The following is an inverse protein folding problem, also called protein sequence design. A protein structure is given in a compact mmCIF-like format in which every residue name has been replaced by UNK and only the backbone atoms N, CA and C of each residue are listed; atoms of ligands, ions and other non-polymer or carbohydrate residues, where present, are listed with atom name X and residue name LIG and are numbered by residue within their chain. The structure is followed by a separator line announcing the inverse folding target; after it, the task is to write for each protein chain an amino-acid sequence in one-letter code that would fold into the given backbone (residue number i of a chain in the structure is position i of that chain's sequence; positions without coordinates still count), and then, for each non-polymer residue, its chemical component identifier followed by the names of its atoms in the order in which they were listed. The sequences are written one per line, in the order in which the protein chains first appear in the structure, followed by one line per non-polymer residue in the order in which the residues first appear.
data_IF_205792165155
#
_entry.id   IF_205792165155
#
_cell.length_a   1.000
_cell.length_b   1.000
_cell.length_c   1.000
_cell.angle_alpha   90.00
_cell.angle_beta   90.00
_cell.angle_gamma   90.00
#
_symmetry.space_group_name_H-M   'P 1'
#
loop_
_entity.id
_entity.type
_entity.pdbx_description
1 polymer ?
#
# COMPACT_ATOMS: atom_id res chain seq x y z
N UNK A 1 17.84 -2.13 -5.85
CA UNK A 1 17.10 -1.27 -4.31
C UNK A 1 18.02 -2.21 -3.25
N UNK A 2 17.33 -1.85 -1.92
CA UNK A 2 18.67 -2.59 -0.55
C UNK A 2 17.91 -4.28 -0.86
N UNK A 3 16.65 -4.88 -1.65
CA UNK A 3 16.16 -5.75 -1.59
C UNK A 3 17.08 -6.69 -3.04
N UNK A 4 17.52 -5.89 -4.05
CA UNK A 4 18.77 -6.20 -4.76
C UNK A 4 19.91 -6.43 -4.61
N UNK A 5 20.74 -5.47 -3.39
CA UNK A 5 22.02 -5.70 -2.68
C UNK A 5 21.88 -6.30 -1.73
N UNK A 6 20.59 -7.00 -1.50
CA UNK A 6 21.14 -7.84 -0.29
C UNK A 6 21.02 -7.37 1.22
N UNK A 7 20.72 -6.24 0.99
CA UNK A 7 20.61 -5.44 2.23
C UNK A 7 19.35 -5.51 3.48
N UNK A 8 19.41 -6.81 3.96
CA UNK A 8 17.77 -6.75 4.48
C UNK A 8 17.56 -6.06 5.73
N UNK A 9 18.48 -5.24 6.67
CA UNK A 9 18.53 -4.74 7.06
C UNK A 9 17.80 -3.49 7.04
N UNK A 10 18.64 -3.00 6.24
CA UNK A 10 18.27 -1.60 5.08
C UNK A 10 16.70 -1.77 4.69
N UNK A 11 16.48 -2.78 4.17
CA UNK A 11 15.05 -3.13 3.57
C UNK A 11 14.25 -2.86 4.25
N UNK A 12 14.03 -3.86 5.80
CA UNK A 12 13.31 -3.55 7.01
C UNK A 12 13.31 -1.95 7.61
N UNK A 13 14.42 -1.63 7.15
CA UNK A 13 13.97 -0.04 7.93
C UNK A 13 13.56 0.68 7.14
N UNK A 14 13.50 0.34 5.72
CA UNK A 14 12.90 0.91 4.62
C UNK A 14 11.37 0.87 5.48
N UNK A 15 10.67 -0.06 5.39
CA UNK A 15 9.59 -0.52 5.19
C UNK A 15 9.26 0.02 6.68
N UNK A 16 9.79 -0.62 7.57
CA UNK A 16 8.97 0.44 9.12
C UNK A 16 8.98 2.03 8.85
N UNK A 17 9.81 2.87 7.96
CA UNK A 17 9.78 4.00 7.59
C UNK A 17 8.65 4.26 7.04
N UNK A 18 8.39 3.42 5.40
CA UNK A 18 6.96 3.70 5.04
C UNK A 18 5.63 3.33 5.98
N UNK A 19 5.70 2.24 7.05
CA UNK A 19 4.62 2.66 8.27
C UNK A 19 4.86 3.74 8.53
N UNK A 20 5.31 4.49 9.00
CA UNK A 20 5.85 5.65 9.63
C UNK A 20 4.96 7.01 8.74
N UNK A 21 5.29 6.85 7.75
CA UNK A 21 4.93 7.83 6.14
C UNK A 21 3.33 7.55 6.05
N UNK A 22 2.65 6.38 5.91
CA UNK A 22 0.94 6.00 5.68
C UNK A 22 0.51 6.73 7.07
N UNK A 23 0.97 6.60 8.03
CA UNK A 23 0.54 7.00 9.25
C UNK A 23 0.10 8.87 9.58
N UNK A 24 1.39 9.56 8.90
CA UNK A 24 1.31 10.99 8.03
C UNK A 24 0.32 11.19 7.25
N UNK A 25 0.31 10.38 6.23
CA UNK A 25 -0.08 10.18 5.21
C UNK A 25 -1.97 10.27 5.51
N UNK A 26 -2.36 9.57 6.22
CA UNK A 26 -3.94 9.35 6.75
C UNK A 26 -4.10 10.57 7.64
N UNK A 27 -3.45 11.38 8.36
CA UNK A 27 -3.28 12.46 8.83
C UNK A 27 -3.78 13.58 8.40
N UNK A 28 -2.92 13.32 7.03
CA UNK A 28 -3.42 14.51 5.73
C UNK A 28 -3.81 15.17 5.20
N UNK A 29 -4.46 13.63 4.81
CA UNK A 29 -5.88 12.95 4.15
C UNK A 29 -7.53 13.67 5.06
N UNK A 30 -7.34 13.10 6.46
CA UNK A 30 -8.12 13.58 7.13
C UNK A 30 -8.68 15.37 7.56
N UNK A 31 -7.00 16.08 7.20
CA UNK A 31 -6.85 17.51 7.56
C UNK A 31 -7.44 17.81 6.21
N UNK A 32 -7.56 17.22 4.86
CA UNK A 32 -8.13 17.87 3.58
C UNK A 32 -9.71 18.20 4.11
N UNK A 33 -10.09 17.10 4.86
CA UNK A 33 -11.77 16.79 5.04
C UNK A 33 -12.51 16.62 3.79
N UNK A 34 -13.63 16.42 3.64
CA UNK A 34 -14.98 16.05 2.77
C UNK A 34 -14.73 17.41 1.49
N UNK A 35 -14.68 17.10 0.33
CA UNK A 35 -15.16 17.84 -0.48
C UNK A 35 -17.02 18.40 -0.53
N UNK A 36 -17.19 19.34 -0.68
CA UNK A 36 -18.19 19.83 -0.68
C UNK A 36 -19.32 19.07 0.71
N UNK A 37 -18.75 18.45 1.52
CA UNK A 37 -19.40 17.57 2.55
C UNK A 37 -19.49 16.08 1.92
N UNK A 38 -18.93 16.01 0.68
CA UNK A 38 -18.75 14.65 0.09
C UNK A 38 -17.70 14.09 0.76
N UNK A 39 -17.66 12.72 1.67
CA UNK A 39 -16.30 12.14 2.30
C UNK A 39 -15.54 11.02 1.24
N UNK A 40 -16.27 10.82 0.19
CA UNK A 40 -15.99 9.21 -0.26
C UNK A 40 -14.46 9.36 -0.89
N UNK A 41 -14.30 10.25 -1.75
CA UNK A 41 -13.06 10.46 -2.06
C UNK A 41 -11.74 10.20 -0.64
N UNK A 42 -12.20 10.71 0.20
CA UNK A 42 -11.39 11.07 1.40
C UNK A 42 -11.31 9.33 2.58
N UNK A 43 -12.60 8.84 2.24
CA UNK A 43 -12.44 7.40 3.05
C UNK A 43 -12.36 6.34 1.88
N UNK A 44 -12.12 6.57 0.93
CA UNK A 44 -11.25 5.74 -0.19
C UNK A 44 -9.94 5.61 0.13
N UNK A 45 -9.32 6.82 -0.02
CA UNK A 45 -7.71 7.26 0.03
C UNK A 45 -7.22 6.78 1.44
N UNK A 46 -7.90 6.64 2.98
CA UNK A 46 -8.17 6.33 4.28
C UNK A 46 -7.85 4.70 3.81
N UNK A 47 -8.91 3.97 3.07
CA UNK A 47 -8.88 2.90 2.83
C UNK A 47 -8.06 1.85 2.27
N UNK A 48 -7.33 2.84 0.88
CA UNK A 48 -6.02 2.39 0.27
C UNK A 48 -5.18 2.36 1.26
N UNK A 49 -4.82 3.25 2.19
CA UNK A 49 -3.44 3.64 2.85
C UNK A 49 -3.76 2.52 4.03
N UNK A 50 -4.61 1.98 4.33
CA UNK A 50 -4.87 0.65 5.47
C UNK A 50 -4.39 -0.51 4.54
N UNK A 51 -4.47 -0.68 3.73
CA UNK A 51 -4.34 -1.64 2.77
C UNK A 51 -2.58 -1.42 2.39
N UNK A 52 -2.37 -0.23 2.05
CA UNK A 52 -0.30 0.00 2.14
C UNK A 52 0.03 -0.61 3.15
N UNK A 53 -0.42 -0.25 4.63
CA UNK A 53 0.41 -0.66 5.63
C UNK A 53 -0.51 -1.86 5.70
N UNK A 54 -0.93 -2.98 5.54
CA UNK A 54 -1.16 -4.54 5.69
C UNK A 54 0.09 -5.40 5.04
N UNK A 55 0.09 -4.38 3.70
CA UNK A 55 0.91 -4.89 2.48
C UNK A 55 2.62 -4.60 3.41
N UNK A 56 2.97 -3.87 4.18
CA UNK A 56 3.97 -3.35 4.83
C UNK A 56 3.70 -4.63 5.74
N UNK A 57 3.24 -5.25 6.81
CA UNK A 57 3.25 -5.93 8.01
C UNK A 57 3.21 -7.80 6.96
N UNK A 58 2.37 -7.74 6.16
CA UNK A 58 1.96 -9.57 5.70
C UNK A 58 2.80 -9.43 4.16
N UNK A 59 2.83 -8.44 3.60
CA UNK A 59 4.05 -8.85 1.83
C UNK A 59 5.31 -8.32 2.19
N UNK A 60 5.55 -7.36 2.40
CA UNK A 60 7.17 -6.81 2.55
C UNK A 60 8.04 -7.50 3.63
N UNK A 61 7.10 -7.22 4.62
CA UNK A 61 7.92 -8.37 5.92
C UNK A 61 8.53 -9.67 5.56
N UNK A 62 7.61 -10.23 4.67
CA UNK A 62 7.87 -11.71 4.48
C UNK A 62 8.70 -12.27 3.52
N UNK A 63 8.85 -10.81 2.18
CA UNK A 63 9.84 -11.27 1.39
C UNK A 63 11.02 -10.90 2.04
N UNK A 64 11.01 -9.80 3.29
CA UNK A 64 12.61 -9.75 3.61
C UNK A 64 12.75 -10.72 4.21
N UNK A 65 11.81 -11.54 5.30
CA UNK A 65 12.24 -12.21 5.58
C UNK A 65 13.14 -13.76 4.85
N UNK A 66 12.39 -14.07 4.02
CA UNK A 66 12.42 -14.91 2.88
C UNK A 66 13.65 -14.93 2.10
N UNK A 67 13.62 -13.62 2.09
CA UNK A 67 15.50 -13.65 0.86
C UNK A 67 16.27 -13.34 2.02
N UNK A 68 16.17 -13.34 3.31
CA UNK A 68 17.13 -12.97 4.18
C UNK A 68 17.38 -14.55 4.53
N UNK A 69 16.46 -15.75 4.29
CA UNK A 69 16.65 -17.08 4.76
C UNK A 69 17.24 -17.33 3.38
N UNK A 70 17.65 -17.08 2.80
CA UNK A 70 18.35 -17.37 1.08
C UNK A 70 16.82 -17.73 0.03
N UNK A 71 15.79 -17.95 0.34
CA UNK A 71 14.89 -18.27 -0.48
C UNK A 71 14.59 -17.21 -1.76
N UNK A 72 15.22 -16.66 -2.20
CA UNK A 72 15.42 -15.79 -3.31
C UNK A 72 15.03 -16.34 -4.53
N UNK A 73 14.22 -16.46 -5.44
CA UNK A 73 13.84 -16.87 -6.67
C UNK A 73 13.02 -18.25 -6.06
N UNK A 74 12.46 -18.83 -4.82
CA UNK A 74 12.26 -19.98 -5.03
C UNK A 74 10.38 -20.00 -5.24
N UNK A 75 10.04 -21.41 -5.57
CA UNK A 75 8.39 -21.43 -5.50
C UNK A 75 7.48 -20.45 -4.63
N UNK A 76 7.92 -20.90 -3.32
CA UNK A 76 7.38 -19.82 -2.25
C UNK A 76 7.21 -18.64 -1.99
N UNK A 77 8.54 -18.00 -2.62
CA UNK A 77 8.87 -16.09 -2.53
C UNK A 77 8.25 -16.03 -4.06
N UNK A 78 7.88 -16.87 -5.02
CA UNK A 78 6.99 -16.28 -6.15
C UNK A 78 5.69 -16.58 -6.13
N UNK A 79 5.23 -17.14 -4.89
CA UNK A 79 3.80 -17.58 -4.44
C UNK A 79 3.75 -16.37 -3.51
N UNK A 80 4.34 -15.82 -2.86
CA UNK A 80 4.75 -14.60 -2.10
C UNK A 80 4.32 -13.47 -2.70
N UNK A 81 5.33 -12.98 -3.96
CA UNK A 81 5.31 -12.42 -4.77
C UNK A 81 4.01 -12.23 -5.58
N UNK A 82 3.21 -13.25 -6.11
CA UNK A 82 1.99 -13.30 -6.62
C UNK A 82 0.82 -12.89 -5.87
N UNK A 83 1.06 -13.45 -4.71
CA UNK A 83 0.02 -13.03 -3.64
C UNK A 83 0.16 -10.78 -3.43
N UNK A 84 1.33 -10.41 -3.05
CA UNK A 84 1.61 -9.15 -2.78
C UNK A 84 0.67 -8.40 -4.25
N UNK A 85 1.38 -8.80 -5.14
CA UNK A 85 0.67 -8.06 -6.70
C UNK A 85 -0.76 -8.23 -6.67
N UNK A 86 -1.30 -9.24 -6.18
CA UNK A 86 -2.64 -9.10 -6.26
C UNK A 86 -3.57 -8.37 -5.46
N UNK A 87 -3.18 -8.60 -4.20
CA UNK A 87 -3.54 -7.65 -3.27
C UNK A 87 -3.40 -6.14 -3.82
N UNK A 88 -2.28 -5.44 -4.02
CA UNK A 88 -1.99 -4.34 -5.04
C UNK A 88 -2.85 -4.21 -5.94
N UNK A 89 -3.04 -5.09 -6.80
CA UNK A 89 -3.60 -4.49 -8.05
C UNK A 89 -5.21 -4.25 -7.26
N UNK A 90 -5.96 -5.11 -6.50
CA UNK A 90 -7.29 -5.22 -5.68
C UNK A 90 -7.64 -3.97 -5.36
N UNK A 91 -6.45 -3.41 -4.46
CA UNK A 91 -6.88 -2.17 -3.35
C UNK A 91 -6.96 -0.69 -4.48
N UNK A 92 -6.40 -1.39 -5.72
CA UNK A 92 -5.51 -0.03 -6.33
C UNK A 92 -6.99 0.07 -7.00
N UNK A 93 -7.46 -0.84 -7.52
CA UNK A 93 -8.76 -0.99 -8.75
C UNK A 93 -10.30 -0.29 -7.84
N UNK A 94 -10.04 -0.92 -6.72
CA UNK A 94 -11.22 -0.43 -5.79
C UNK A 94 -11.26 1.51 -5.38
N UNK A 95 -9.05 1.76 -5.81
CA UNK A 95 -9.92 2.97 -5.09
C UNK A 95 -9.64 3.69 -6.22
N UNK A 96 -9.42 3.34 -7.70
CA UNK A 96 -9.80 3.82 -9.00
C UNK A 96 -11.28 4.06 -9.29
N UNK A 97 -12.11 2.70 -8.71
CA UNK A 97 -13.38 2.90 -8.88
C UNK A 97 -14.15 4.28 -8.05
N UNK A 98 -13.70 4.24 -7.53
CA UNK A 98 -14.54 5.10 -6.29
C UNK A 98 -13.91 6.51 -6.74
N UNK A 99 -12.77 6.59 -6.98
CA UNK A 99 -12.36 8.02 -7.79
C UNK A 99 -13.29 8.53 -8.95
N UNK A 100 -13.59 7.40 -9.87
CA UNK A 100 -14.20 7.79 -11.41
C UNK A 100 -15.78 8.09 -11.04
N UNK A 101 -16.30 7.09 -9.50
CA UNK A 101 -17.32 7.36 -9.46
C UNK A 101 -17.34 9.11 -8.41
N UNK A 102 -16.62 9.24 -7.75
CA UNK A 102 -16.33 11.06 -7.69
C UNK A 102 -16.46 11.94 -8.22
N UNK A 103 -15.93 11.68 -9.63
CA UNK A 103 -15.21 12.84 -10.73
C UNK A 103 -16.28 13.17 -11.08
N UNK A 104 -17.21 11.93 -11.99
CA UNK A 104 -18.74 11.84 -12.45
C UNK A 104 -19.62 12.28 -11.31
N UNK A 105 -19.60 12.28 -10.18
CA UNK A 105 -20.61 12.84 -9.14
C UNK A 105 -20.19 14.57 -9.83
N UNK A 106 -19.75 14.54 -9.37
CA UNK A 106 -18.48 16.33 -9.28
C UNK A 106 -18.47 16.97 -10.59
N UNK A 107 -18.66 16.05 -11.69
CA UNK A 107 -18.13 16.90 -13.29
C UNK A 107 -18.69 18.28 -13.11
N UNK A 108 -19.52 18.67 -12.63
CA UNK A 108 -20.59 19.90 -13.11
C UNK A 108 -20.43 20.93 -12.09
N UNK A 109 -19.53 20.91 -11.22
CA UNK A 109 -19.88 21.40 -10.12
C UNK A 109 -18.73 22.64 -9.65
#
# INVERSE_FOLDING_TARGET
DAMDDKDYARAEKVRLQWKEDVKTYKEQVRKLGPYKGDTMLMDAAIAFLDEYDRLMDNGYKVLIEMRAAGKRGTPEEQAQLKSNNSLIQRFTDKFNEVSDDFLEKHEDD
#
